data_IF_568908312242
#
_entry.id   IF_568908312242
#
_cell.length_a   1.000
_cell.length_b   1.000
_cell.length_c   1.000
_cell.angle_alpha   90.00
_cell.angle_beta   90.00
_cell.angle_gamma   90.00
#
_symmetry.space_group_name_H-M   'P 1'
#
loop_
_entity.id
_entity.type
_entity.pdbx_description
1 polymer ?
#
# COMPACT_ATOMS: atom_id res chain seq x y z
N UNK A 1 15.37 -7.69 -11.73
CA UNK A 1 15.74 -6.48 -11.61
C UNK A 1 15.47 -4.84 -12.02
N UNK A 2 14.86 -5.11 -13.32
CA UNK A 2 14.20 -4.04 -14.42
C UNK A 2 12.82 -3.32 -13.88
N UNK A 3 11.64 -4.30 -12.85
CA UNK A 3 10.67 -4.29 -12.36
C UNK A 3 10.82 -3.46 -11.11
N UNK A 4 11.82 -3.75 -10.13
CA UNK A 4 11.92 -2.54 -9.26
C UNK A 4 12.34 -1.29 -9.04
N UNK A 5 13.77 -1.11 -10.55
CA UNK A 5 14.05 -0.10 -10.76
C UNK A 5 12.62 0.87 -11.26
N UNK A 6 11.90 -0.26 -12.53
CA UNK A 6 10.59 0.67 -12.80
C UNK A 6 9.85 1.26 -12.12
N UNK A 7 9.50 0.63 -10.98
CA UNK A 7 9.17 1.19 -9.51
C UNK A 7 9.62 2.56 -8.90
N UNK A 8 10.90 2.35 -8.73
CA UNK A 8 11.67 3.35 -8.49
C UNK A 8 11.97 4.75 -9.10
N UNK A 9 12.32 4.23 -9.88
CA UNK A 9 11.91 5.40 -11.07
C UNK A 9 10.38 6.08 -11.57
N UNK A 10 9.53 5.04 -11.69
CA UNK A 10 8.49 5.58 -11.62
C UNK A 10 7.54 6.96 -10.10
N UNK A 11 8.88 6.18 -8.97
CA UNK A 11 8.37 7.26 -8.22
C UNK A 11 9.14 8.80 -8.23
N UNK A 12 9.91 9.14 -8.96
CA UNK A 12 10.95 10.12 -9.38
C UNK A 12 10.41 10.47 -10.99
N UNK A 13 8.96 10.45 -11.00
CA UNK A 13 8.70 10.66 -12.16
C UNK A 13 9.27 10.83 -13.44
N UNK A 14 10.08 10.16 -13.88
CA UNK A 14 10.84 9.23 -14.65
C UNK A 14 10.29 7.64 -15.39
N UNK A 15 9.44 7.56 -16.47
CA UNK A 15 9.60 6.35 -16.87
C UNK A 15 10.05 5.74 -17.97
N UNK A 16 11.20 5.04 -17.82
CA UNK A 16 11.82 4.89 -18.85
C UNK A 16 10.98 2.94 -19.63
N UNK A 17 10.55 4.43 -20.82
CA UNK A 17 10.05 3.25 -21.41
C UNK A 17 10.72 1.81 -22.01
N UNK A 18 12.06 1.88 -22.35
CA UNK A 18 12.94 1.16 -22.73
C UNK A 18 12.97 -0.09 -21.77
N UNK A 19 12.99 -0.14 -20.36
CA UNK A 19 13.27 -0.81 -19.31
C UNK A 19 11.41 -1.05 -19.17
N UNK A 20 10.33 -0.34 -19.21
CA UNK A 20 8.50 -0.55 -19.30
C UNK A 20 8.93 -1.98 -20.23
N UNK A 21 9.10 -2.24 -21.27
CA UNK A 21 8.58 -2.66 -22.40
C UNK A 21 9.76 -4.38 -22.12
N UNK A 22 10.72 -3.97 -21.97
CA UNK A 22 11.58 -5.17 -21.37
C UNK A 22 11.47 -5.89 -20.37
N UNK A 23 10.49 -4.68 -19.52
CA UNK A 23 9.56 -5.64 -17.92
C UNK A 23 8.30 -6.34 -18.44
N UNK A 24 7.89 -5.86 -19.61
CA UNK A 24 6.82 -6.64 -20.18
C UNK A 24 7.01 -7.42 -21.22
N UNK A 25 7.94 -8.02 -21.56
CA UNK A 25 8.35 -9.15 -22.29
C UNK A 25 8.80 -10.27 -21.40
N UNK A 26 9.13 -10.01 -20.19
CA UNK A 26 9.40 -11.17 -19.08
C UNK A 26 8.29 -11.64 -18.70
N UNK A 27 7.83 -12.89 -18.37
CA UNK A 27 6.82 -13.24 -17.27
C UNK A 27 6.32 -13.16 -16.21
N UNK A 28 7.80 -12.94 -15.55
CA UNK A 28 7.78 -12.41 -14.19
C UNK A 28 7.65 -10.47 -13.98
N UNK A 29 8.19 -10.03 -15.40
CA UNK A 29 8.27 -8.65 -15.02
C UNK A 29 7.16 -8.09 -15.76
N UNK A 30 6.36 -8.58 -16.49
CA UNK A 30 5.09 -8.09 -16.79
C UNK A 30 4.20 -7.15 -15.72
N UNK A 31 3.90 -8.43 -14.80
CA UNK A 31 3.27 -7.59 -13.19
C UNK A 31 3.20 -6.85 -13.03
N UNK A 32 4.98 -6.75 -12.60
CA UNK A 32 5.34 -5.62 -11.63
C UNK A 32 5.46 -4.36 -12.49
N UNK A 33 5.41 -4.35 -14.09
CA UNK A 33 5.55 -3.08 -15.18
C UNK A 33 4.06 -2.65 -15.20
N UNK A 34 3.03 -3.88 -15.00
CA UNK A 34 1.51 -3.19 -14.93
C UNK A 34 1.13 -2.13 -13.73
N UNK A 35 2.04 -2.79 -12.59
CA UNK A 35 1.75 -2.27 -11.31
C UNK A 35 2.42 -0.87 -10.83
N UNK A 36 3.76 -0.54 -11.74
CA UNK A 36 4.02 0.44 -11.93
C UNK A 36 3.54 1.32 -12.48
N UNK A 37 2.94 1.31 -13.85
CA UNK A 37 2.11 1.73 -14.48
C UNK A 37 0.49 2.74 -13.88
N UNK A 38 0.12 1.31 -13.30
CA UNK A 38 -0.91 1.99 -12.26
C UNK A 38 -0.76 2.86 -11.39
N UNK A 39 0.52 2.77 -10.38
CA UNK A 39 0.83 3.62 -9.75
C UNK A 39 1.14 5.27 -10.28
N UNK A 40 1.96 4.80 -11.22
CA UNK A 40 2.05 6.33 -12.21
C UNK A 40 0.79 6.93 -12.54
N UNK A 41 -0.24 6.30 -13.10
CA UNK A 41 -1.87 6.59 -13.11
C UNK A 41 -2.08 7.23 -12.45
N UNK A 42 -2.38 6.96 -10.53
CA UNK A 42 -2.90 7.09 -9.45
C UNK A 42 -2.28 8.68 -9.46
N UNK A 43 -0.69 8.70 -9.28
CA UNK A 43 -0.15 9.93 -9.07
C UNK A 43 -0.67 10.61 -10.04
N UNK A 44 -1.27 10.78 -11.07
CA UNK A 44 -1.52 11.68 -12.30
C UNK A 44 -2.92 11.93 -12.15
N UNK A 45 -3.57 11.50 -11.08
CA UNK A 45 -5.13 11.36 -10.96
C UNK A 45 -5.92 10.81 -11.87
N UNK A 46 -5.18 9.69 -12.39
CA UNK A 46 -6.39 9.02 -12.98
C UNK A 46 -6.58 7.71 -13.06
N UNK A 47 -7.92 7.26 -13.18
CA UNK A 47 -7.79 6.11 -12.93
C UNK A 47 -7.11 5.08 -12.86
N UNK A 48 -6.43 4.23 -11.80
CA UNK A 48 -5.67 3.04 -11.74
C UNK A 48 -6.36 1.89 -11.81
N UNK A 49 -7.68 1.53 -11.46
CA UNK A 49 -8.46 0.46 -11.10
C UNK A 49 -8.24 -0.80 -12.04
N UNK A 50 -8.71 -0.37 -13.54
CA UNK A 50 -8.15 -1.31 -14.87
C UNK A 50 -6.62 -2.07 -14.61
N UNK A 51 -5.67 -0.89 -14.20
CA UNK A 51 -4.92 -1.86 -14.42
C UNK A 51 -3.92 -2.35 -13.07
N UNK A 52 -4.93 -2.12 -12.10
CA UNK A 52 -4.77 -2.86 -10.95
C UNK A 52 -5.13 -3.81 -11.11
N UNK A 53 -6.50 -4.57 -11.68
CA UNK A 53 -6.86 -6.11 -12.48
C UNK A 53 -6.29 -6.42 -12.91
N UNK A 54 -5.35 -5.58 -14.13
CA UNK A 54 -4.73 -6.68 -15.39
C UNK A 54 -3.12 -7.32 -13.94
N UNK A 55 -2.93 -6.40 -13.11
CA UNK A 55 -1.81 -7.12 -12.39
C UNK A 55 -2.50 -8.09 -11.34
N UNK A 56 -3.42 -8.52 -10.58
CA UNK A 56 -4.13 -9.25 -9.99
C UNK A 56 -4.40 -10.45 -11.03
N UNK A 57 -4.83 -10.30 -12.18
CA UNK A 57 -4.40 -11.47 -13.24
C UNK A 57 -3.44 -11.87 -12.86
N UNK A 58 -2.25 -11.47 -14.12
CA UNK A 58 -1.29 -11.64 -13.66
C UNK A 58 -0.72 -12.46 -12.42
N UNK A 59 -0.61 -11.92 -11.32
CA UNK A 59 -0.10 -12.11 -10.05
C UNK A 59 -0.66 -13.36 -9.86
N UNK A 60 -2.08 -13.99 -10.31
CA UNK A 60 -2.33 -15.33 -9.94
C UNK A 60 -1.66 -16.41 -10.89
N UNK A 61 -1.16 -16.12 -11.82
CA UNK A 61 -0.08 -16.80 -12.67
C UNK A 61 1.26 -17.21 -11.99
N UNK A 62 1.23 -16.54 -10.86
CA UNK A 62 3.13 -16.63 -10.16
C UNK A 62 2.80 -17.71 -8.83
N UNK A 63 3.26 -18.42 -8.52
CA UNK A 63 3.56 -19.34 -7.73
C UNK A 63 3.89 -18.53 -6.55
N UNK A 64 4.75 -16.92 -6.47
CA UNK A 64 5.00 -16.19 -5.20
C UNK A 64 3.62 -14.83 -5.06
N UNK A 65 2.75 -14.88 -3.92
CA UNK A 65 1.91 -14.29 -4.04
C UNK A 65 2.64 -12.64 -3.63
N UNK A 66 3.81 -12.56 -3.46
CA UNK A 66 4.12 -10.98 -2.78
C UNK A 66 3.13 -9.89 -4.09
N UNK A 67 3.14 -10.22 -5.01
CA UNK A 67 2.52 -9.21 -6.38
C UNK A 67 1.26 -8.78 -5.57
N UNK A 68 0.60 -9.96 -5.94
CA UNK A 68 -0.73 -9.98 -5.33
C UNK A 68 -0.97 -9.73 -4.13
N UNK A 69 -0.61 -9.63 -3.18
CA UNK A 69 -0.47 -8.56 -1.87
C UNK A 69 0.15 -6.95 -2.22
N UNK A 70 0.53 -6.73 -2.77
CA UNK A 70 1.40 -5.51 -3.33
C UNK A 70 0.07 -4.61 -4.28
N UNK A 71 -0.53 -6.00 -5.20
CA UNK A 71 -1.74 -5.15 -5.82
C UNK A 71 -2.87 -4.62 -5.41
N UNK A 72 -3.34 -5.57 -4.30
CA UNK A 72 -4.55 -5.46 -3.64
C UNK A 72 -3.95 -4.38 -2.34
N UNK A 73 -2.69 -4.51 -1.91
CA UNK A 73 -3.03 -3.43 -1.41
C UNK A 73 -2.90 -1.70 -1.61
N UNK A 74 -2.49 -1.79 -2.70
CA UNK A 74 -2.29 -0.42 -3.40
C UNK A 74 -3.74 -0.15 -3.87
N UNK A 75 -4.56 -1.10 -4.61
CA UNK A 75 -5.70 -0.81 -4.61
C UNK A 75 -7.04 -0.44 -3.58
N UNK A 76 -6.54 -1.08 -2.49
CA UNK A 76 -7.09 -0.43 -1.30
C UNK A 76 -7.14 0.37 -0.79
N UNK A 77 -5.90 1.32 -1.16
CA UNK A 77 -5.62 2.61 -0.90
C UNK A 77 -6.15 3.58 -1.63
N UNK A 78 -6.01 3.38 -2.50
CA UNK A 78 -6.61 3.89 -4.30
C UNK A 78 -8.20 4.42 -3.43
N UNK A 79 -8.72 3.29 -3.14
CA UNK A 79 -10.29 2.57 -3.24
C UNK A 79 -10.71 3.72 -1.78
N UNK A 80 -9.94 3.61 -0.75
CA UNK A 80 -10.23 4.27 0.99
C UNK A 80 -10.85 5.28 0.58
N UNK A 81 -10.70 6.67 -0.25
CA UNK A 81 -11.68 7.93 -0.67
C UNK A 81 -12.61 7.72 -1.20
N UNK A 82 -12.45 6.70 -1.77
CA UNK A 82 -14.03 6.99 -2.65
C UNK A 82 -15.20 5.75 -2.71
N UNK A 83 -14.64 4.66 -2.39
CA UNK A 83 -15.10 3.60 -2.00
C UNK A 83 -14.71 2.48 -0.52
N UNK A 84 -15.02 3.23 0.72
CA UNK A 84 -14.56 2.97 2.10
C UNK A 84 -14.49 1.65 2.53
N UNK A 85 -16.67 1.15 2.30
CA UNK A 85 -17.08 -0.52 2.00
C UNK A 85 -16.05 -1.03 1.25
N UNK A 86 -15.57 -0.96 0.62
CA UNK A 86 -14.67 -1.38 -0.53
C UNK A 86 -13.39 -2.01 -0.29
N UNK A 87 -12.54 -0.85 0.07
CA UNK A 87 -11.31 -1.08 0.72
C UNK A 87 -11.49 -1.52 2.21
N UNK A 88 -12.07 -1.37 3.50
CA UNK A 88 -12.55 -2.10 4.49
C UNK A 88 -12.73 -4.12 3.65
N UNK A 89 -13.63 -4.76 2.81
CA UNK A 89 -13.44 -5.55 2.34
C UNK A 89 -12.29 -6.06 2.20
N UNK A 90 -11.18 -5.63 1.36
CA UNK A 90 -10.08 -5.27 0.73
C UNK A 90 -9.17 -5.52 1.63
N UNK A 91 -9.46 -4.79 2.97
CA UNK A 91 -8.17 -4.89 3.83
C UNK A 91 -8.44 -6.09 4.72
N UNK A 92 -9.61 -6.57 4.31
CA UNK A 92 -9.69 -7.82 5.39
C UNK A 92 -9.57 -8.95 5.04
N UNK A 93 -9.32 -9.54 3.67
CA UNK A 93 -8.97 -9.82 2.65
C UNK A 93 -7.72 -10.59 3.06
N UNK A 94 -6.85 -8.94 2.75
CA UNK A 94 -5.38 -9.22 2.86
C UNK A 94 -4.69 -9.37 4.19
N UNK A 95 -5.86 -9.68 5.48
CA UNK A 95 -4.84 -9.57 6.59
C UNK A 95 -5.48 -10.88 6.76
N UNK A 96 -6.21 -11.71 6.01
CA UNK A 96 -7.04 -13.24 6.14
C UNK A 96 -5.68 -14.25 5.17
N UNK A 97 -5.49 -13.24 4.28
CA UNK A 97 -4.37 -14.41 2.99
C UNK A 97 -3.30 -14.05 3.72
N UNK A 98 -2.75 -13.44 4.38
CA UNK A 98 -1.30 -12.46 4.66
C UNK A 98 -0.76 -13.13 5.86
N UNK A 99 -1.84 -13.63 6.84
CA UNK A 99 -1.62 -14.56 8.20
C UNK A 99 -1.25 -15.90 7.23
N UNK A 100 -1.98 -16.48 6.27
CA UNK A 100 -1.44 -18.12 6.13
C UNK A 100 -0.48 -17.96 5.15
N UNK A 101 0.44 -17.45 4.73
CA UNK A 101 1.37 -16.45 3.56
C UNK A 101 3.33 -17.11 3.94
N UNK A 102 2.66 -16.35 5.56
CA UNK A 102 3.91 -15.92 6.05
C UNK A 102 4.87 -14.97 5.69
N UNK A 103 4.31 -13.91 4.57
CA UNK A 103 5.16 -12.71 3.91
C UNK A 103 4.76 -11.49 5.61
N UNK A 104 5.50 -11.05 6.76
CA UNK A 104 5.40 -10.72 7.90
C UNK A 104 5.27 -8.89 7.46
N UNK A 105 5.61 -8.30 6.64
CA UNK A 105 5.73 -7.12 5.91
C UNK A 105 4.65 -6.86 5.12
N UNK A 106 3.78 -7.78 4.37
CA UNK A 106 2.10 -7.54 3.97
C UNK A 106 1.15 -7.87 4.80
N UNK A 107 1.53 -8.38 5.70
CA UNK A 107 0.40 -8.80 7.02
C UNK A 107 1.05 -7.46 7.76
N UNK A 108 2.21 -7.17 8.43
CA UNK A 108 1.87 -5.49 8.93
C UNK A 108 0.92 -4.84 8.15
N UNK A 109 1.29 -4.17 6.86
CA UNK A 109 0.64 -3.33 6.07
C UNK A 109 -1.05 -3.70 5.93
N UNK A 110 -1.25 -4.60 5.73
CA UNK A 110 -2.90 -5.15 5.92
C UNK A 110 -3.23 -4.82 7.27
N UNK A 111 -2.29 -5.07 8.21
CA UNK A 111 -3.08 -5.03 9.57
C UNK A 111 -3.05 -3.47 9.98
N UNK A 112 -2.32 -2.26 9.43
CA UNK A 112 -2.02 -0.91 9.71
C UNK A 112 -2.94 -0.56 8.57
N UNK A 113 -3.60 -1.01 7.47
CA UNK A 113 -4.46 -0.20 6.51
C UNK A 113 -5.79 -0.80 7.16
N UNK A 114 -5.96 -2.03 7.67
CA UNK A 114 -7.35 -2.34 8.32
C UNK A 114 -7.55 -1.16 9.50
N UNK A 115 -6.57 -0.93 10.46
CA UNK A 115 -6.63 -0.36 11.54
C UNK A 115 -7.29 1.38 11.14
N UNK A 116 -6.03 1.64 10.34
CA UNK A 116 -6.61 2.99 9.50
C UNK A 116 -8.17 3.26 9.23
N UNK A 117 -8.52 1.81 8.35
CA UNK A 117 -10.04 2.26 7.98
C UNK A 117 -11.19 1.77 9.25
N UNK A 118 -10.59 1.55 10.21
CA UNK A 118 -11.83 1.32 11.60
C UNK A 118 -11.32 2.46 12.18
N UNK A 119 -10.42 2.84 12.29
CA UNK A 119 -10.31 4.28 13.20
C UNK A 119 -11.20 5.19 12.54
N UNK A 120 -11.33 5.58 11.33
CA UNK A 120 -12.33 6.08 10.29
C UNK A 120 -13.82 6.21 11.12
N UNK A 121 -13.96 4.98 11.07
CA UNK A 121 -15.36 4.72 11.58
C UNK A 121 -15.82 4.68 13.33
N UNK A 122 -14.43 5.23 13.47
CA UNK A 122 -14.96 5.11 15.21
C UNK A 122 -14.62 4.01 16.14
N UNK A 123 -14.31 2.79 15.28
CA UNK A 123 -13.91 1.31 15.71
C UNK A 123 -12.41 1.38 16.54
N UNK A 124 -12.60 1.07 17.95
CA UNK A 124 -11.06 0.41 18.70
C UNK A 124 -10.00 -0.42 17.59
N UNK A 125 -8.79 -0.51 17.80
CA UNK A 125 -7.92 -0.93 17.01
C UNK A 125 -6.92 -1.82 17.63
N UNK A 126 -7.06 -1.64 18.99
CA UNK A 126 -5.96 -2.16 19.95
C UNK A 126 -5.44 -3.24 19.15
N UNK A 127 -5.77 -4.09 18.85
CA UNK A 127 -5.85 -5.46 18.47
C UNK A 127 -4.74 -5.28 16.92
N UNK A 128 -5.25 -4.74 16.89
CA UNK A 128 -4.31 -4.76 15.51
C UNK A 128 -3.34 -3.97 15.66
N UNK A 129 -2.88 -3.16 15.96
CA UNK A 129 -1.65 -2.38 16.45
C UNK A 129 -0.76 -2.88 17.64
N UNK A 130 -1.32 -4.14 18.29
CA UNK A 130 -0.44 -4.88 19.14
C UNK A 130 0.80 -5.75 18.33
N UNK A 131 1.75 -5.38 17.46
CA UNK A 131 2.49 -5.68 16.67
C UNK A 131 4.15 -5.18 16.75
N UNK A 132 5.30 -5.73 17.01
CA UNK A 132 6.25 -4.83 16.66
C UNK A 132 6.41 -4.43 15.12
N UNK A 133 6.74 -3.33 15.03
CA UNK A 133 7.32 -3.18 13.15
C UNK A 133 8.10 -3.41 12.84
N UNK A 134 8.55 -3.84 11.46
CA UNK A 134 9.90 -4.55 10.85
C UNK A 134 10.49 -3.77 10.03
N UNK A 135 9.28 -2.76 9.39
CA UNK A 135 10.21 -1.98 8.27
C UNK A 135 9.87 -0.48 8.89
N UNK A 136 11.10 0.55 8.83
CA UNK A 136 10.70 2.13 8.99
C UNK A 136 9.22 2.67 8.68
N UNK A 137 8.94 2.02 7.00
CA UNK A 137 7.42 2.40 6.85
C UNK A 137 6.24 2.11 7.84
N UNK A 138 6.22 0.65 8.40
CA UNK A 138 5.18 0.13 8.81
C UNK A 138 5.41 0.59 10.64
N UNK A 139 6.68 1.41 11.16
CA UNK A 139 6.78 1.60 12.08
C UNK A 139 6.13 3.20 12.21
N UNK A 140 6.51 3.95 10.94
CA UNK A 140 5.70 5.70 10.76
C UNK A 140 4.46 5.21 10.81
N UNK A 141 4.43 4.54 10.16
CA UNK A 141 2.73 4.23 10.09
C UNK A 141 1.51 4.38 11.24
N UNK A 142 2.06 3.03 12.06
CA UNK A 142 1.69 2.94 13.51
C UNK A 142 1.84 3.88 14.17
N UNK A 143 3.05 4.62 14.33
CA UNK A 143 3.19 5.88 14.96
C UNK A 143 1.87 6.81 14.32
N UNK A 144 1.91 7.15 12.98
CA UNK A 144 1.00 8.24 12.91
C UNK A 144 -0.49 7.66 13.39
N UNK A 145 -0.87 5.96 13.20
CA UNK A 145 -2.10 6.10 13.75
C UNK A 145 -2.46 5.99 15.07
N UNK A 146 -1.16 6.02 15.97
CA UNK A 146 -1.05 6.08 17.20
C UNK A 146 -1.00 7.97 17.70
N UNK A 147 -0.66 8.60 16.82
CA UNK A 147 -0.91 10.06 17.33
C UNK A 147 0.40 10.44 17.00
N UNK A 148 1.73 9.65 17.10
CA UNK A 148 2.77 9.40 17.32
C UNK A 148 3.62 10.44 15.78
N UNK A 149 4.43 11.13 16.11
CA UNK A 149 5.51 11.88 15.53
C UNK A 149 6.17 10.87 14.89
N UNK A 150 5.95 10.51 13.59
CA UNK A 150 6.88 9.16 12.86
C UNK A 150 8.25 9.86 12.43
N UNK A 151 9.50 8.70 12.55
CA UNK A 151 10.49 9.17 11.79
C UNK A 151 10.72 9.46 10.31
N UNK A 152 11.38 10.27 10.28
CA UNK A 152 12.13 10.86 9.01
C UNK A 152 12.74 9.52 7.95
N UNK A 153 12.63 9.78 7.16
CA UNK A 153 12.81 8.55 6.02
C UNK A 153 12.27 7.96 5.13
N UNK A 154 10.74 8.60 4.49
CA UNK A 154 10.15 7.54 4.07
C UNK A 154 10.51 7.32 2.39
N UNK A 155 11.70 7.92 2.14
CA UNK A 155 11.80 8.03 0.77
C UNK A 155 12.74 6.66 0.20
N UNK A 156 11.70 5.42 -0.27
CA UNK A 156 12.39 5.01 -1.07
C UNK A 156 10.98 3.83 -0.90
N UNK A 157 10.00 4.26 0.06
CA UNK A 157 9.28 3.80 -0.22
C UNK A 157 7.60 3.64 -0.86
N UNK A 158 7.92 4.51 -2.10
CA UNK A 158 6.67 4.95 -3.38
C UNK A 158 5.69 5.42 -2.66
N UNK A 159 4.68 4.97 -3.44
CA UNK A 159 3.34 5.34 -3.28
C UNK A 159 2.78 5.59 -1.67
N UNK A 160 3.33 3.99 -0.87
CA UNK A 160 3.13 3.81 0.75
C UNK A 160 4.06 4.78 1.19
N UNK A 161 5.48 5.03 0.86
CA UNK A 161 6.10 6.26 1.68
C UNK A 161 5.23 7.71 1.75
N UNK A 162 4.53 7.74 0.48
CA UNK A 162 3.97 9.16 0.59
C UNK A 162 2.74 9.14 1.14
N UNK A 163 1.94 8.09 1.14
CA UNK A 163 0.90 8.03 1.89
C UNK A 163 1.24 8.24 3.18
N UNK A 164 2.02 7.63 3.86
CA UNK A 164 1.92 7.44 5.56
C UNK A 164 2.15 8.56 5.83
N UNK A 165 3.74 9.90 5.16
CA UNK A 165 3.12 11.15 5.10
C UNK A 165 1.69 12.04 5.00
N UNK A 166 1.06 11.72 3.65
CA UNK A 166 -0.05 12.29 3.67
C UNK A 166 -0.92 11.86 4.61
N UNK A 167 -0.74 10.54 5.37
CA UNK A 167 -1.75 10.48 6.39
C UNK A 167 -1.37 11.07 7.82
N UNK A 168 -0.10 11.11 7.77
CA UNK A 168 0.67 11.95 9.45
C UNK A 168 0.23 13.82 8.57
N UNK A 169 0.00 14.08 8.26
CA UNK A 169 -0.44 15.65 7.78
C UNK A 169 -1.56 15.58 8.35
N UNK A 170 -2.55 14.24 7.68
CA UNK A 170 -3.94 14.38 8.46
C UNK A 170 -3.77 13.84 9.82
N UNK A 171 -3.18 13.27 10.21
CA UNK A 171 -2.83 12.63 11.66
C UNK A 171 -2.92 13.17 12.59
N UNK A 172 -3.33 14.54 12.91
CA UNK A 172 -2.99 15.74 13.69
C UNK A 172 -4.14 15.93 13.64
N UNK A 173 -5.15 15.79 12.97
CA UNK A 173 -6.72 15.96 13.46
C UNK A 173 -7.53 15.05 14.13
N UNK A 174 -7.53 13.97 13.71
CA UNK A 174 -8.04 13.07 14.29
C UNK A 174 -7.68 12.34 16.05
N UNK A 175 -6.39 12.49 15.70
CA UNK A 175 -6.24 12.58 17.45
C UNK A 175 -6.29 13.38 18.19
N UNK A 176 -6.47 14.84 17.56
CA UNK A 176 -6.95 15.96 18.59
C UNK A 176 -8.36 15.78 19.07
N UNK A 177 -9.22 15.53 17.86
CA UNK A 177 -10.45 15.00 18.36
C UNK A 177 -10.55 13.59 19.85
N UNK A 178 -9.13 13.51 20.22
CA UNK A 178 -9.53 11.99 21.00
C UNK A 178 -9.34 12.66 22.45
N UNK A 179 -8.39 13.84 22.57
CA UNK A 179 -8.14 14.93 23.56
C UNK A 179 -9.06 15.35 24.36
N UNK A 180 -10.15 14.94 23.71
CA UNK A 180 -12.14 16.02 24.18
C UNK A 180 -13.25 15.16 24.48
N UNK A 181 -12.26 14.00 24.59
CA UNK A 181 -13.50 13.30 24.97
C UNK A 181 -12.83 12.22 26.40
#
# INVERSE_FOLDING_TARGET
MAAALLSAWTLKDRFPEALFREALAHPDGRGLALLALAHRRWRRGEDPVPLFKEVLKEARRLPNPYLHHLALSSLALYLWPRAPRKAQALSQHLLYHTHKTGFLVHLEVARLLRAQLLLETGERVDHLLGFAPSLPLTRAWKAALQGQEAAEGLEGYGILGRWVRRLWRRGAAWTRARQWS
#
